data_IF_515388863760
#
_entry.id   IF_515388863760
#
_cell.length_a   1.000
_cell.length_b   1.000
_cell.length_c   1.000
_cell.angle_alpha   90.00
_cell.angle_beta   90.00
_cell.angle_gamma   90.00
#
_symmetry.space_group_name_H-M   'P 1'
#
loop_
_entity.id
_entity.type
_entity.pdbx_description
1 polymer ?
#
# COMPACT_ATOMS: atom_id res chain seq x y z
N UNK A 1 -25.02 -27.68 -3.29
CA UNK A 1 -24.98 -25.99 -2.84
C UNK A 1 -23.30 -25.89 -3.00
N UNK A 2 -22.99 -24.91 -3.49
CA UNK A 2 -21.79 -24.57 -3.89
C UNK A 2 -21.57 -23.66 -2.75
N UNK A 3 -20.78 -23.53 -1.72
CA UNK A 3 -20.55 -22.54 -1.04
C UNK A 3 -19.09 -21.56 -1.58
N UNK A 4 -19.88 -20.29 -2.50
CA UNK A 4 -18.63 -19.38 -2.92
C UNK A 4 -18.14 -19.13 -2.17
N UNK A 5 -16.24 -19.33 -1.92
CA UNK A 5 -15.33 -18.80 -1.06
C UNK A 5 -15.26 -17.24 -1.29
N UNK A 6 -15.95 -16.66 -0.77
CA UNK A 6 -16.36 -15.05 -0.82
C UNK A 6 -14.51 -14.68 -0.35
N UNK A 7 -14.36 -13.86 -1.02
CA UNK A 7 -13.23 -12.61 -1.16
C UNK A 7 -13.40 -12.31 0.31
N UNK A 8 -12.48 -12.79 1.43
CA UNK A 8 -12.22 -12.03 2.67
C UNK A 8 -12.23 -10.46 2.45
N UNK A 9 -13.04 -9.41 2.44
CA UNK A 9 -13.10 -8.21 3.03
C UNK A 9 -11.88 -8.15 3.79
N UNK A 10 -10.93 -6.93 4.21
CA UNK A 10 -9.67 -6.62 4.58
C UNK A 10 -9.93 -4.94 5.26
N UNK A 11 -10.08 -5.13 6.30
CA UNK A 11 -10.18 -3.29 6.56
C UNK A 11 -8.90 -2.68 7.33
N UNK A 12 -8.29 -2.18 6.51
CA UNK A 12 -6.87 -1.43 7.31
C UNK A 12 -7.36 -0.25 7.42
N UNK A 13 -6.63 0.60 8.83
CA UNK A 13 -6.37 2.14 9.10
C UNK A 13 -5.21 2.40 8.55
N UNK A 14 -5.02 3.43 7.61
CA UNK A 14 -3.83 4.47 6.79
C UNK A 14 -3.99 5.24 7.34
N UNK A 15 -2.83 6.86 7.54
CA UNK A 15 -2.89 7.57 7.47
C UNK A 15 -2.32 8.53 6.17
N UNK A 16 -2.64 9.79 6.08
CA UNK A 16 -1.63 10.25 5.32
C UNK A 16 -1.58 11.99 6.11
N UNK A 17 -0.40 12.00 6.32
CA UNK A 17 0.57 13.14 7.39
C UNK A 17 0.79 13.63 6.10
N UNK A 18 0.14 15.36 6.32
CA UNK A 18 0.46 16.50 5.16
C UNK A 18 1.17 17.37 5.76
N UNK A 19 2.66 17.89 5.26
CA UNK A 19 2.94 19.13 5.89
C UNK A 19 3.28 20.33 4.39
N UNK A 20 2.20 21.37 5.29
CA UNK A 20 1.21 22.28 4.41
C UNK A 20 2.80 23.19 3.90
N UNK A 21 4.07 23.21 4.48
CA UNK A 21 5.02 24.25 3.90
C UNK A 21 5.97 23.24 3.37
N UNK A 22 6.16 22.40 3.57
CA UNK A 22 7.08 21.54 2.35
C UNK A 22 5.94 20.91 1.09
N UNK A 23 4.88 21.05 1.22
CA UNK A 23 3.99 20.60 0.24
C UNK A 23 3.95 19.38 -0.15
N UNK A 24 4.01 18.27 0.97
CA UNK A 24 4.37 16.80 0.56
C UNK A 24 3.63 16.31 2.07
N UNK A 25 3.08 15.07 1.63
CA UNK A 25 2.16 13.89 1.89
C UNK A 25 3.04 12.19 2.29
N UNK A 26 2.82 11.79 3.09
CA UNK A 26 3.13 10.60 3.53
C UNK A 26 2.17 9.73 3.96
N UNK A 27 1.58 9.00 2.98
CA UNK A 27 0.34 7.73 3.21
C UNK A 27 0.76 6.38 3.57
N UNK A 28 0.82 6.21 4.47
CA UNK A 28 1.15 4.94 5.55
C UNK A 28 -0.12 3.72 6.38
N UNK A 29 0.48 3.03 6.63
CA UNK A 29 -0.16 2.08 7.09
C UNK A 29 -0.21 2.31 8.64
N UNK A 30 -1.35 2.47 9.45
CA UNK A 30 -1.34 2.54 11.22
C UNK A 30 -0.48 1.98 11.85
N UNK A 31 -0.48 0.96 11.77
CA UNK A 31 0.81 0.21 11.96
C UNK A 31 2.20 0.72 12.29
N UNK A 32 2.84 1.67 11.56
CA UNK A 32 3.82 2.43 11.90
C UNK A 32 4.04 3.41 12.97
N UNK A 33 2.63 4.09 12.84
CA UNK A 33 2.29 5.05 13.90
C UNK A 33 2.27 3.99 15.12
N UNK A 34 2.04 3.29 15.80
CA UNK A 34 1.85 2.01 16.57
C UNK A 34 2.79 2.16 16.79
N UNK A 35 3.85 1.21 15.80
CA UNK A 35 4.96 1.06 16.29
C UNK A 35 5.59 1.99 16.92
N UNK A 36 5.97 3.20 16.02
CA UNK A 36 6.92 4.55 16.52
C UNK A 36 6.61 4.58 18.14
N UNK A 37 5.30 4.84 18.15
CA UNK A 37 4.63 5.18 19.75
C UNK A 37 5.35 3.94 20.66
N UNK A 38 5.06 2.83 20.51
CA UNK A 38 5.90 1.46 21.76
C UNK A 38 7.19 1.68 21.02
N UNK A 39 8.34 2.28 19.77
CA UNK A 39 9.74 2.04 20.29
C UNK A 39 9.77 3.40 21.48
N UNK A 40 9.57 4.25 21.19
CA UNK A 40 9.68 5.75 21.83
C UNK A 40 9.41 5.59 23.10
N UNK A 41 8.45 4.38 23.76
CA UNK A 41 8.57 4.49 24.77
C UNK A 41 8.94 3.33 25.68
N UNK A 42 9.43 1.88 24.92
CA UNK A 42 9.80 1.08 25.35
C UNK A 42 11.50 0.76 24.75
N UNK A 43 11.95 1.30 23.55
CA UNK A 43 13.35 0.84 23.28
C UNK A 43 12.68 0.01 22.22
N UNK A 44 11.78 -1.10 22.24
CA UNK A 44 11.56 -2.22 21.29
C UNK A 44 10.81 -1.95 20.25
N UNK A 45 11.01 -2.59 19.05
CA UNK A 45 10.43 -2.60 17.83
C UNK A 45 9.27 -3.49 17.70
N UNK A 46 8.31 -3.27 16.93
CA UNK A 46 7.40 -4.35 16.86
C UNK A 46 6.09 -4.64 17.91
N UNK A 47 5.20 -5.42 17.30
CA UNK A 47 4.36 -5.58 18.21
C UNK A 47 3.65 -7.03 17.82
N UNK A 48 3.20 -8.07 18.42
CA UNK A 48 2.45 -9.20 18.00
C UNK A 48 1.84 -8.95 16.50
N UNK A 49 1.76 -8.50 15.89
CA UNK A 49 0.49 -8.39 14.63
C UNK A 49 1.45 -7.14 13.58
N UNK A 50 2.70 -6.50 14.43
CA UNK A 50 3.08 -5.47 13.48
C UNK A 50 4.05 -5.73 12.08
N UNK A 51 3.57 -5.95 10.99
CA UNK A 51 3.70 -6.19 9.52
C UNK A 51 4.23 -4.97 8.65
N UNK A 52 5.17 -4.76 8.27
CA UNK A 52 5.95 -3.80 7.10
C UNK A 52 4.88 -3.64 6.05
N UNK A 53 4.15 -2.97 5.79
CA UNK A 53 3.44 -2.39 4.07
C UNK A 53 4.39 -1.48 3.24
N UNK A 54 3.85 -1.46 2.18
CA UNK A 54 4.17 -0.33 1.50
C UNK A 54 3.37 1.20 1.85
N UNK A 55 4.07 1.42 1.20
CA UNK A 55 3.94 3.71 1.46
C UNK A 55 4.15 4.43 1.03
N UNK A 56 3.81 5.70 0.52
CA UNK A 56 3.71 6.47 -0.68
C UNK A 56 4.31 7.67 -0.15
N UNK A 57 4.79 8.47 -0.59
CA UNK A 57 5.40 9.90 -0.48
C UNK A 57 4.71 10.73 -1.59
N UNK A 58 4.00 11.68 -1.17
CA UNK A 58 3.50 12.64 -2.64
C UNK A 58 4.26 13.65 -2.50
N UNK A 59 4.49 14.60 -3.19
CA UNK A 59 4.57 16.10 -3.93
C UNK A 59 3.33 16.80 -4.22
N UNK A 60 2.89 17.68 -3.51
CA UNK A 60 1.62 18.16 -3.34
C UNK A 60 2.22 19.73 -4.71
N UNK A 61 3.63 20.64 -4.60
CA UNK A 61 4.16 21.11 -4.83
C UNK A 61 4.74 21.20 -6.38
N UNK A 62 5.09 19.99 -6.94
CA UNK A 62 5.89 19.47 -8.47
C UNK A 62 4.20 18.72 -8.92
N UNK A 63 4.09 18.90 -10.15
CA UNK A 63 2.76 18.20 -10.37
C UNK A 63 2.93 16.47 -10.84
N UNK A 64 4.11 16.31 -11.06
CA UNK A 64 4.51 14.66 -11.55
C UNK A 64 5.44 13.68 -10.87
N UNK A 65 5.90 13.61 -9.80
CA UNK A 65 6.58 12.89 -9.20
C UNK A 65 6.00 12.20 -7.57
N UNK A 66 5.21 10.78 -7.26
CA UNK A 66 5.07 10.23 -6.12
C UNK A 66 6.25 9.31 -6.31
N UNK A 67 6.74 9.09 -4.82
CA UNK A 67 7.85 7.89 -4.42
C UNK A 67 6.80 6.69 -3.65
N UNK A 68 6.95 5.21 -4.06
CA UNK A 68 6.24 4.47 -3.84
C UNK A 68 7.18 3.48 -3.27
N UNK A 69 7.18 3.06 -1.73
CA UNK A 69 7.68 2.25 -1.10
C UNK A 69 7.38 0.81 -0.98
N UNK A 70 7.99 -0.39 -2.11
CA UNK A 70 7.39 -1.69 -2.32
C UNK A 70 8.47 -2.02 -1.21
N UNK A 71 7.96 -2.81 -0.25
CA UNK A 71 8.56 -4.10 0.35
C UNK A 71 8.50 -5.39 -0.94
N UNK A 72 9.50 -6.21 -0.34
CA UNK A 72 9.02 -7.47 -1.24
C UNK A 72 10.45 -8.53 0.18
N UNK A 73 9.59 -9.50 0.39
CA UNK A 73 10.76 -9.83 1.90
C UNK A 73 10.94 -8.85 2.77
N UNK A 74 12.52 -9.06 3.20
CA UNK A 74 12.95 -7.71 3.93
C UNK A 74 13.73 -6.69 3.41
N UNK A 75 13.75 -6.83 1.83
CA UNK A 75 14.35 -5.53 1.11
C UNK A 75 12.77 -4.63 1.18
N UNK A 76 13.30 -3.32 0.94
CA UNK A 76 12.67 -2.22 0.79
C UNK A 76 12.73 -1.50 -0.86
N UNK A 77 11.91 -1.36 -1.63
CA UNK A 77 12.37 -0.65 -2.90
C UNK A 77 11.91 0.56 -3.02
N UNK A 78 12.17 1.66 -3.93
CA UNK A 78 11.79 2.85 -4.20
C UNK A 78 11.45 3.14 -5.81
N UNK A 79 10.38 3.45 -5.70
CA UNK A 79 9.92 3.27 -7.11
C UNK A 79 8.97 4.69 -7.69
N UNK A 80 9.73 5.76 -8.41
CA UNK A 80 9.33 6.65 -8.88
C UNK A 80 7.91 6.76 -9.86
N UNK A 81 7.10 7.32 -9.39
CA UNK A 81 5.50 6.95 -9.94
C UNK A 81 4.67 7.98 -9.96
N UNK A 82 3.94 8.66 -11.44
CA UNK A 82 3.38 9.90 -11.61
C UNK A 82 1.96 9.58 -11.02
N UNK A 83 1.55 10.58 -9.69
CA UNK A 83 0.57 10.47 -9.09
C UNK A 83 -0.98 10.43 -10.48
N UNK A 84 -1.86 10.44 -9.53
CA UNK A 84 -3.03 10.50 -10.68
C UNK A 84 -3.29 11.85 -10.75
N UNK A 85 -4.02 12.66 -11.91
CA UNK A 85 -4.31 13.52 -12.11
C UNK A 85 -4.98 14.23 -13.30
N UNK A 86 -5.89 13.32 -14.27
CA UNK A 86 -6.19 13.41 -15.62
C UNK A 86 -7.74 12.91 -14.98
N UNK A 87 -8.43 13.78 -13.65
CA UNK A 87 -9.73 13.64 -13.51
C UNK A 87 -10.74 14.43 -14.23
N UNK A 88 -11.63 13.24 -14.47
CA UNK A 88 -13.08 13.90 -15.19
C UNK A 88 -14.17 14.50 -13.97
N UNK A 89 -14.31 15.51 -14.07
CA UNK A 89 -15.28 16.20 -13.16
C UNK A 89 -16.74 15.94 -13.84
N UNK A 90 -17.33 14.98 -12.68
CA UNK A 90 -18.90 14.74 -13.15
C UNK A 90 -19.87 15.86 -12.69
N UNK A 91 -21.04 15.96 -13.05
CA UNK A 91 -21.84 17.07 -12.98
C UNK A 91 -22.82 16.54 -11.68
N UNK A 92 -22.94 15.01 -10.85
CA UNK A 92 -23.29 14.50 -9.86
C UNK A 92 -22.56 14.96 -8.57
N UNK A 93 -23.89 15.77 -7.53
CA UNK A 93 -23.33 16.03 -6.54
C UNK A 93 -23.71 15.33 -5.50
N UNK A 94 -23.64 15.02 -4.07
CA UNK A 94 -24.06 14.83 -3.05
C UNK A 94 -24.28 14.76 -1.86
N UNK A 95 -24.81 15.48 -0.91
CA UNK A 95 -24.65 15.91 0.29
C UNK A 95 -24.53 14.34 1.44
N UNK A 96 -23.39 14.85 2.27
CA UNK A 96 -22.87 14.34 2.96
C UNK A 96 -22.60 14.82 4.28
N UNK A 97 -23.25 14.54 5.34
CA UNK A 97 -23.21 15.24 6.74
C UNK A 97 -23.28 17.01 6.00
N UNK A 98 -22.20 17.62 6.67
CA UNK A 98 -22.45 19.06 6.06
C UNK A 98 -21.92 19.77 5.04
N UNK A 99 -21.91 18.24 4.04
CA UNK A 99 -20.45 18.92 2.88
C UNK A 99 -21.28 18.37 1.62
N UNK A 100 -20.97 19.60 0.28
CA UNK A 100 -21.47 18.63 -0.88
C UNK A 100 -20.06 18.08 -1.30
N UNK A 101 -20.56 17.13 -1.79
CA UNK A 101 -19.54 15.98 -2.46
C UNK A 101 -19.94 16.21 -3.93
N UNK A 102 -18.58 16.20 -4.78
CA UNK A 102 -18.78 15.98 -6.24
C UNK A 102 -18.39 14.77 -6.58
N UNK A 103 -19.18 14.06 -7.67
CA UNK A 103 -18.18 12.87 -8.14
C UNK A 103 -17.16 13.52 -9.31
N UNK A 104 -16.17 12.63 -8.92
CA UNK A 104 -15.57 11.97 -10.33
C UNK A 104 -14.74 11.06 -10.79
N UNK A 105 -14.19 10.85 -12.00
CA UNK A 105 -13.48 9.42 -12.27
C UNK A 105 -12.21 9.68 -12.91
N UNK A 106 -11.74 8.70 -13.36
CA UNK A 106 -10.09 8.02 -13.71
C UNK A 106 -9.86 7.17 -13.95
N UNK A 107 -9.59 6.84 -15.07
CA UNK A 107 -8.27 5.57 -15.40
C UNK A 107 -7.33 5.65 -15.25
N UNK A 108 -6.54 5.06 -13.56
CA UNK A 108 -5.04 5.34 -13.23
C UNK A 108 -5.04 3.56 -12.51
N UNK A 109 -3.48 3.56 -12.97
CA UNK A 109 -3.23 2.01 -12.99
C UNK A 109 -3.81 0.45 -13.19
N UNK A 110 -4.25 1.01 -14.39
CA UNK A 110 -4.96 0.01 -15.12
C UNK A 110 -6.38 -0.31 -14.61
N UNK A 111 -7.16 0.81 -13.77
CA UNK A 111 -8.48 0.85 -13.40
C UNK A 111 -9.13 1.57 -13.52
N UNK A 112 -10.27 1.85 -13.27
CA UNK A 112 -11.57 2.73 -13.24
C UNK A 112 -11.71 2.90 -11.97
N UNK A 113 -12.05 4.35 -11.60
CA UNK A 113 -12.27 5.19 -10.07
C UNK A 113 -13.10 5.84 -10.27
N UNK A 114 -13.76 5.72 -9.03
CA UNK A 114 -15.25 6.32 -9.00
C UNK A 114 -14.77 7.49 -7.69
N UNK A 115 -14.41 8.85 -7.59
CA UNK A 115 -14.16 9.23 -6.29
C UNK A 115 -15.47 10.68 -6.00
N UNK A 116 -15.42 10.38 -4.86
CA UNK A 116 -16.24 11.62 -4.14
C UNK A 116 -15.44 12.67 -3.56
N UNK A 117 -15.14 14.07 -3.75
CA UNK A 117 -14.69 14.70 -2.75
C UNK A 117 -14.82 16.00 -2.54
N UNK A 118 -14.99 16.66 -1.77
CA UNK A 118 -15.52 18.13 -1.41
C UNK A 118 -13.98 19.15 -1.26
N UNK A 119 -14.78 20.22 -2.17
CA UNK A 119 -14.49 21.23 -2.93
C UNK A 119 -13.78 22.26 -1.92
N UNK A 120 -14.94 22.26 -1.02
CA UNK A 120 -14.48 23.20 0.41
C UNK A 120 -13.13 23.41 0.68
N UNK A 121 -13.09 22.36 0.84
CA UNK A 121 -11.37 21.88 1.36
C UNK A 121 -10.48 22.65 0.92
N UNK A 122 -9.32 23.33 1.59
CA UNK A 122 -8.34 24.32 1.65
C UNK A 122 -7.11 23.21 0.49
N UNK A 123 -7.08 21.91 0.84
CA UNK A 123 -5.84 20.99 0.36
C UNK A 123 -5.97 20.23 -0.56
N UNK A 124 -5.52 20.04 -1.48
CA UNK A 124 -5.55 19.25 -2.80
C UNK A 124 -4.92 17.53 -2.75
N UNK A 125 -5.48 17.03 -1.38
CA UNK A 125 -5.53 15.98 -0.93
C UNK A 125 -6.04 14.43 -1.06
N UNK A 126 -5.91 13.59 -1.32
CA UNK A 126 -6.21 12.13 -1.26
C UNK A 126 -5.81 10.97 -0.78
N UNK A 127 -6.24 9.80 -0.44
CA UNK A 127 -5.58 8.67 -0.23
C UNK A 127 -4.41 7.95 -1.53
N UNK A 128 -3.87 7.39 -0.56
CA UNK A 128 -1.99 6.92 -1.91
C UNK A 128 -1.68 7.39 -2.50
N UNK A 129 -1.59 7.64 -4.13
CA UNK A 129 -1.56 7.91 -5.22
C UNK A 129 -2.63 8.71 -5.50
N UNK A 130 -3.67 8.97 -5.04
CA UNK A 130 -5.10 9.42 -5.62
C UNK A 130 -4.70 11.34 -5.17
N UNK A 131 -4.47 11.92 -5.83
CA UNK A 131 -4.62 13.34 -5.90
C UNK A 131 -5.11 14.06 -6.75
N UNK A 132 -4.54 15.93 -7.14
CA UNK A 132 -4.69 16.83 -8.20
C UNK A 132 -6.29 16.55 -8.54
N UNK A 133 -7.42 16.54 -7.70
CA UNK A 133 -8.72 17.35 -7.20
C UNK A 133 -8.50 18.34 -6.28
N UNK A 134 -9.22 19.67 -6.95
CA UNK A 134 -8.80 20.50 -6.08
C UNK A 134 -9.42 20.85 -4.78
N UNK A 135 -9.26 19.89 -3.72
CA UNK A 135 -10.04 19.35 -2.22
C UNK A 135 -9.70 18.20 -1.76
N UNK A 136 -10.59 17.79 -1.16
CA UNK A 136 -10.33 16.74 -0.16
C UNK A 136 -11.02 15.54 -0.96
N UNK A 137 -10.42 14.52 -1.03
CA UNK A 137 -11.08 12.95 -1.93
C UNK A 137 -11.67 12.37 -0.36
N UNK A 138 -12.96 12.11 -0.11
CA UNK A 138 -13.67 11.63 1.51
C UNK A 138 -13.85 9.88 0.55
N UNK A 139 -14.34 9.39 -0.23
CA UNK A 139 -14.11 8.29 -0.92
C UNK A 139 -14.34 8.08 -2.21
N UNK A 140 -13.32 7.08 -2.21
CA UNK A 140 -12.58 6.42 -3.43
C UNK A 140 -13.31 5.22 -4.14
N UNK A 141 -13.34 4.63 -4.95
CA UNK A 141 -13.28 2.97 -5.33
C UNK A 141 -13.32 2.46 -6.71
N UNK A 142 -12.63 1.56 -6.64
CA UNK A 142 -12.59 1.50 -7.97
C UNK A 142 -13.95 0.74 -8.74
N UNK A 143 -14.23 0.45 -9.49
CA UNK A 143 -15.38 -0.05 -10.22
C UNK A 143 -15.78 -1.54 -10.22
N UNK A 144 -14.92 -1.73 -10.14
CA UNK A 144 -14.94 -3.36 -9.68
C UNK A 144 -15.40 -4.06 -8.08
N UNK A 145 -15.42 -2.93 -7.28
CA UNK A 145 -15.35 -2.64 -5.77
C UNK A 145 -14.36 -4.02 -5.39
N UNK A 146 -12.80 -3.60 -5.79
CA UNK A 146 -11.86 -4.62 -4.76
C UNK A 146 -11.28 -3.66 -3.84
N UNK A 147 -10.98 -2.30 -4.44
CA UNK A 147 -10.41 -1.51 -3.76
C UNK A 147 -11.56 -0.56 -3.45
N UNK A 148 -12.13 0.21 -1.77
CA UNK A 148 -12.55 1.46 -1.17
C UNK A 148 -12.03 1.74 -0.36
N UNK A 149 -12.08 3.36 -0.09
CA UNK A 149 -10.88 4.16 0.55
C UNK A 149 -12.09 4.90 0.92
N UNK A 150 -12.10 5.12 2.51
CA UNK A 150 -13.09 6.12 2.50
C UNK A 150 -12.33 6.84 4.07
N UNK A 151 -12.65 8.21 3.72
CA UNK A 151 -11.96 9.19 5.10
C UNK A 151 -12.90 9.20 6.49
N UNK A 152 -12.11 8.73 7.47
CA UNK A 152 -12.38 8.00 8.57
C UNK A 152 -12.52 9.74 9.17
N UNK A 153 -11.51 10.56 9.11
CA UNK A 153 -11.53 11.85 10.19
C UNK A 153 -10.26 12.55 9.66
N UNK A 154 -10.45 13.50 9.90
CA UNK A 154 -9.00 14.99 9.63
C UNK A 154 -9.16 15.81 11.17
N UNK A 155 -7.58 15.51 11.36
CA UNK A 155 -7.09 16.25 12.30
C UNK A 155 -5.75 17.15 12.22
N UNK A 156 -5.63 18.40 13.22
CA UNK A 156 -4.66 19.27 12.64
C UNK A 156 -3.61 18.97 13.80
N UNK A 157 -2.29 19.03 13.38
CA UNK A 157 -1.18 19.20 14.53
C UNK A 157 -0.71 20.64 14.41
N UNK A 158 0.03 20.76 15.72
CA UNK A 158 0.04 21.99 16.00
C UNK A 158 1.87 22.02 15.30
N UNK A 159 2.21 20.82 14.85
CA UNK A 159 3.77 20.82 14.67
C UNK A 159 3.80 19.57 13.31
N UNK A 160 4.53 19.33 12.78
CA UNK A 160 4.81 17.77 11.99
C UNK A 160 5.28 16.90 12.93
N UNK A 161 4.29 15.47 12.79
CA UNK A 161 5.41 14.29 12.98
C UNK A 161 6.14 13.93 12.05
N UNK A 162 6.90 13.13 12.76
CA UNK A 162 7.75 12.21 12.07
C UNK A 162 7.73 11.08 12.37
N UNK A 163 7.68 9.80 11.70
CA UNK A 163 7.98 8.60 11.98
C UNK A 163 9.08 8.02 11.69
N UNK A 164 9.96 7.75 12.46
CA UNK A 164 11.77 7.44 12.82
C UNK A 164 11.83 6.24 12.32
N UNK A 165 10.78 5.22 12.07
CA UNK A 165 10.99 4.13 11.23
C UNK A 165 10.89 4.30 9.82
N UNK A 166 9.95 5.01 9.18
CA UNK A 166 9.67 5.77 7.75
C UNK A 166 10.36 6.16 7.28
N UNK A 167 11.52 6.82 7.63
CA UNK A 167 12.66 7.69 7.84
C UNK A 167 13.88 6.95 7.21
N UNK A 168 13.77 5.70 8.21
CA UNK A 168 14.81 4.68 8.56
C UNK A 168 14.82 4.00 6.83
N UNK A 169 13.28 3.29 6.85
CA UNK A 169 13.05 2.86 5.85
C UNK A 169 13.06 3.45 4.34
N UNK A 170 13.05 4.58 4.09
CA UNK A 170 13.28 5.97 2.96
C UNK A 170 14.89 5.78 2.88
N UNK A 171 15.50 5.78 3.64
CA UNK A 171 16.80 6.06 3.99
C UNK A 171 17.98 4.37 3.38
N UNK A 172 16.87 3.65 3.61
CA UNK A 172 17.60 2.11 3.51
C UNK A 172 17.23 1.81 1.78
N UNK A 173 16.12 2.56 1.13
CA UNK A 173 15.62 2.14 0.02
C UNK A 173 16.59 1.98 -0.83
N UNK A 174 16.52 1.18 -1.87
CA UNK A 174 16.89 1.32 -3.48
C UNK A 174 16.43 1.24 -4.00
N UNK A 175 16.47 2.49 -4.84
CA UNK A 175 15.45 3.09 -6.13
C UNK A 175 16.10 2.24 -7.22
N UNK A 176 14.56 1.64 -7.78
CA UNK A 176 14.65 0.58 -9.20
C UNK A 176 13.66 1.33 -10.07
N UNK A 177 13.48 0.63 -11.42
CA UNK A 177 12.52 0.77 -12.31
C UNK A 177 11.56 -0.08 -11.68
N UNK A 178 10.51 0.36 -12.30
CA UNK A 178 9.14 -0.68 -12.47
C UNK A 178 9.20 -2.04 -12.74
N UNK A 179 10.15 -2.27 -14.34
CA UNK A 179 10.16 -3.25 -14.48
C UNK A 179 11.22 -4.19 -14.26
N UNK A 180 12.05 -3.67 -13.44
CA UNK A 180 13.04 -4.18 -12.57
C UNK A 180 12.52 -4.97 -11.29
N UNK A 181 11.45 -3.97 -10.72
CA UNK A 181 10.42 -4.70 -9.49
C UNK A 181 9.90 -5.86 -9.65
N UNK A 182 9.25 -5.90 -10.83
CA UNK A 182 8.38 -6.96 -11.71
C UNK A 182 9.53 -8.22 -12.13
N UNK A 183 10.72 -7.74 -12.70
CA UNK A 183 11.30 -9.33 -12.79
C UNK A 183 12.05 -9.75 -11.39
N UNK A 184 11.99 -9.10 -10.13
CA UNK A 184 12.24 -9.20 -9.10
C UNK A 184 11.14 -10.43 -8.54
N UNK A 185 9.69 -9.77 -8.80
CA UNK A 185 8.67 -10.12 -8.26
C UNK A 185 8.42 -11.74 -8.97
N UNK A 186 8.57 -11.69 -10.67
CA UNK A 186 8.90 -13.24 -10.88
C UNK A 186 9.56 -14.23 -10.37
N UNK A 187 11.04 -13.88 -9.92
CA UNK A 187 12.24 -14.00 -9.39
C UNK A 187 11.80 -14.77 -8.34
N UNK A 188 11.03 -13.95 -7.61
CA UNK A 188 10.45 -14.44 -5.99
C UNK A 188 9.36 -15.66 -6.43
N UNK A 189 8.29 -15.26 -6.77
CA UNK A 189 7.49 -16.25 -7.74
C UNK A 189 8.40 -17.91 -7.95
N UNK A 190 9.79 -17.66 -8.77
CA UNK A 190 9.62 -18.90 -9.46
C UNK A 190 10.73 -19.46 -7.88
N UNK A 191 11.45 -18.55 -6.85
CA UNK A 191 12.01 -19.56 -5.99
C UNK A 191 11.45 -18.81 -4.77
N UNK A 192 10.16 -18.86 -3.99
CA UNK A 192 10.04 -18.06 -2.62
C UNK A 192 10.47 -18.14 -1.69
N UNK A 193 11.58 -19.06 -1.72
CA UNK A 193 12.34 -19.88 -0.67
C UNK A 193 13.83 -19.72 -0.41
N UNK A 194 14.02 -19.15 -1.64
CA UNK A 194 15.70 -19.75 -1.94
C UNK A 194 16.95 -18.65 -0.65
N UNK A 195 16.23 -17.12 -0.02
CA UNK A 195 17.37 -17.01 0.97
C UNK A 195 16.99 -17.35 2.28
N UNK A 196 15.71 -18.28 2.10
CA UNK A 196 15.19 -19.40 3.73
C UNK A 196 15.58 -20.67 4.29
N UNK A 197 15.74 -21.08 2.80
CA UNK A 197 16.02 -22.55 2.41
C UNK A 197 17.21 -23.22 2.97
N UNK A 198 18.40 -22.66 3.06
CA UNK A 198 19.56 -22.65 3.55
C UNK A 198 19.84 -22.50 4.73
N UNK A 199 18.95 -21.12 5.90
CA UNK A 199 18.90 -21.76 6.94
C UNK A 199 17.95 -22.88 7.61
N UNK A 200 16.71 -23.05 7.09
CA UNK A 200 16.53 -24.34 7.63
C UNK A 200 17.10 -25.75 7.55
N UNK A 201 17.79 -25.83 6.58
CA UNK A 201 18.97 -26.76 6.60
C UNK A 201 19.76 -26.98 7.83
N UNK A 202 20.35 -25.26 8.02
CA UNK A 202 21.19 -25.64 9.08
C UNK A 202 20.85 -25.53 10.19
N UNK A 203 19.91 -25.43 10.86
CA UNK A 203 19.62 -25.31 12.39
C UNK A 203 18.41 -26.27 12.27
N UNK A 204 17.67 -26.88 11.64
CA UNK A 204 17.01 -28.16 11.31
C UNK A 204 15.64 -27.75 12.28
N UNK A 205 15.14 -26.35 12.41
CA UNK A 205 14.16 -25.56 12.72
C UNK A 205 13.29 -24.99 11.89
N UNK A 206 11.74 -25.04 12.41
CA UNK A 206 10.67 -24.28 11.50
C UNK A 206 10.79 -22.73 11.78
N UNK A 207 10.45 -22.59 10.14
CA UNK A 207 10.37 -20.97 10.21
C UNK A 207 9.16 -21.00 10.30
N UNK A 208 8.41 -19.82 10.86
CA UNK A 208 7.01 -19.09 10.75
C UNK A 208 7.01 -17.64 9.45
N UNK A 209 6.60 -18.26 8.59
CA UNK A 209 6.63 -16.75 7.51
C UNK A 209 5.31 -16.15 7.65
N UNK A 210 5.25 -14.83 7.39
CA UNK A 210 4.29 -13.57 7.40
C UNK A 210 2.89 -13.97 7.46
N UNK A 211 2.55 -15.25 6.49
CA UNK A 211 0.68 -15.65 6.46
C UNK A 211 0.68 -16.47 7.62
N UNK A 212 1.64 -16.50 8.49
CA UNK A 212 1.67 -17.47 9.61
C UNK A 212 1.97 -18.87 9.09
N UNK A 213 2.45 -19.88 8.34
CA UNK A 213 2.74 -20.55 7.82
C UNK A 213 3.60 -21.41 8.60
N UNK A 214 3.55 -22.51 9.09
CA UNK A 214 5.08 -22.92 9.18
C UNK A 214 6.22 -24.04 8.64
N UNK A 215 7.23 -23.33 8.34
CA UNK A 215 7.59 -23.71 6.72
C UNK A 215 9.26 -24.85 7.72
N UNK A 216 8.50 -26.46 7.22
CA UNK A 216 9.56 -27.40 8.09
C UNK A 216 10.14 -27.79 6.58
N UNK A 217 11.50 -28.70 6.42
CA UNK A 217 11.76 -30.01 5.80
C UNK A 217 10.97 -30.20 4.60
N UNK A 218 10.01 -30.85 5.39
CA UNK A 218 8.90 -31.89 4.56
C UNK A 218 7.58 -31.14 4.37
N UNK A 219 7.56 -30.08 4.42
CA UNK A 219 6.41 -29.25 3.92
C UNK A 219 6.97 -28.10 2.49
N UNK A 220 8.11 -28.12 2.41
CA UNK A 220 8.90 -27.04 1.39
C UNK A 220 7.65 -27.08 0.10
N UNK A 221 7.68 -27.88 -0.99
CA UNK A 221 6.93 -28.45 -1.68
C UNK A 221 5.48 -28.12 -1.92
N UNK A 222 5.08 -28.34 -0.72
CA UNK A 222 3.32 -27.72 -0.57
C UNK A 222 3.27 -26.60 -0.71
N UNK A 223 3.97 -25.65 0.61
CA UNK A 223 4.12 -24.23 0.88
C UNK A 223 4.51 -23.70 -0.56
N UNK A 224 5.38 -23.98 -0.97
CA UNK A 224 5.73 -23.30 -2.06
C UNK A 224 5.18 -23.01 -3.20
N UNK A 225 4.02 -24.52 -3.76
CA UNK A 225 2.94 -24.31 -4.46
C UNK A 225 1.58 -23.30 -3.51
N UNK A 226 1.06 -23.59 -2.51
CA UNK A 226 0.45 -22.46 -1.86
C UNK A 226 0.66 -21.19 -1.90
N UNK A 227 1.81 -20.51 -1.68
CA UNK A 227 2.93 -18.88 -2.21
C UNK A 227 2.04 -19.04 -3.60
N UNK A 228 3.19 -19.74 -4.33
CA UNK A 228 2.91 -19.43 -5.92
C UNK A 228 1.33 -19.35 -6.22
N UNK A 229 0.21 -20.12 -5.53
CA UNK A 229 -1.00 -19.81 -5.97
C UNK A 229 -1.48 -18.74 -5.55
N UNK A 230 -1.37 -18.09 -4.15
CA UNK A 230 -1.49 -16.68 -3.62
C UNK A 230 -1.12 -15.63 -4.08
N UNK A 231 0.51 -15.84 -4.95
CA UNK A 231 0.97 -14.67 -6.00
C UNK A 231 0.08 -14.71 -6.85
N UNK A 232 -0.51 -15.89 -7.70
CA UNK A 232 -0.83 -15.65 -8.69
C UNK A 232 -2.74 -14.95 -8.92
N UNK A 233 -2.83 -15.17 -7.70
CA UNK A 233 -4.07 -14.84 -7.35
C UNK A 233 -4.33 -13.51 -6.50
N UNK A 234 -3.35 -12.46 -6.61
CA UNK A 234 -3.27 -11.13 -6.40
C UNK A 234 -3.73 -10.30 -7.32
N UNK A 235 -4.16 -9.10 -6.82
CA UNK A 235 -5.33 -8.09 -6.60
C UNK A 235 -4.24 -6.96 -6.66
N UNK A 236 -3.26 -6.82 -7.37
CA UNK A 236 -2.91 -5.27 -6.86
C UNK A 236 -3.30 -4.20 -7.28
N UNK A 237 -3.23 -2.49 -6.74
CA UNK A 237 -3.66 -1.30 -7.10
C UNK A 237 -3.50 -0.89 -8.41
N UNK A 238 -2.03 -1.20 -8.51
CA UNK A 238 -1.44 -0.94 -9.87
C UNK A 238 -1.41 -2.24 -10.57
N UNK A 239 -2.61 -2.82 -11.29
CA UNK A 239 -2.31 -3.72 -12.44
C UNK A 239 -1.23 -3.81 -13.61
N UNK A 240 -0.75 -3.01 -13.67
CA UNK A 240 0.02 -2.17 -14.45
C UNK A 240 1.35 -2.68 -14.14
N UNK A 241 1.28 -3.13 -12.71
CA UNK A 241 2.54 -3.73 -11.86
C UNK A 241 2.68 -5.10 -11.87
N UNK A 242 1.84 -5.41 -11.82
CA UNK A 242 1.51 -7.20 -12.19
C UNK A 242 2.30 -7.86 -13.06
N UNK A 243 3.17 -8.89 -12.42
CA UNK A 243 4.28 -9.76 -13.01
C UNK A 243 3.66 -10.43 -13.48
N UNK A 244 3.52 -10.87 -14.38
CA UNK A 244 2.77 -12.34 -15.91
C UNK A 244 3.62 -13.42 -14.95
N UNK A 245 2.90 -14.26 -14.58
CA UNK A 245 3.43 -15.33 -13.75
C UNK A 245 2.48 -16.21 -14.02
N UNK A 246 3.33 -17.68 -14.78
CA UNK A 246 3.13 -18.79 -15.47
C UNK A 246 1.82 -19.35 -14.35
N UNK A 247 0.60 -20.12 -15.80
CA UNK A 247 0.23 -20.69 -15.74
C UNK A 247 0.44 -22.06 -15.31
N UNK A 248 -0.61 -22.80 -14.66
CA UNK A 248 -0.66 -23.99 -14.63
C UNK A 248 -0.84 -24.97 -15.33
#
# INVERSE_FOLDING_TARGET
MSSGVGSERVDEIYYLDVDTHKKTGIYYNRNYFVNDSIFKKTGEFGFSDFKMTDFVKVNFANSDDAEEYKMLSVDIFKIHIKKSKDWKIEKETRLEGNRTLQKATIDYGGRQWEAWWDKDFPLYVGPYLFSGLPGLIVSLKDTQSHFHFELIGVQNFPATQTIDFLTTLETNSVTISIDKFKKMLLQNYNDPFGGITKGLINRNQPIRLEDGTLLTKDNLKVSEEMIKNRLRKQNPIHLDFKAAYPDK
#
